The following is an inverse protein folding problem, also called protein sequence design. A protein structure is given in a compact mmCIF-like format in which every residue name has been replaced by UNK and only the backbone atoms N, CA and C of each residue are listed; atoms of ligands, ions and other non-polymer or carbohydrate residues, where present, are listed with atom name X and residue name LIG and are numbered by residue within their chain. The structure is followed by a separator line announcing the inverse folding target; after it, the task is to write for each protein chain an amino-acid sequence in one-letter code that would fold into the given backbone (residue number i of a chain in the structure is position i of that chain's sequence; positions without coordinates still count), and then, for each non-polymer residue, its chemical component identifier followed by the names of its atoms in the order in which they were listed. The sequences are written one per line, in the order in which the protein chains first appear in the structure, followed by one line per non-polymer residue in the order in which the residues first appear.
data_IF_571667553593
#
_entry.id   IF_571667553593
#
_cell.length_a   1.000
_cell.length_b   1.000
_cell.length_c   1.000
_cell.angle_alpha   90.00
_cell.angle_beta   90.00
_cell.angle_gamma   90.00
#
_symmetry.space_group_name_H-M   'P 1'
#
loop_
_entity.id
_entity.type
_entity.pdbx_description
1 polymer ?
#
# COMPACT_ATOMS: atom_id res chain seq x y z
N UNK A 1 -33.98 15.98 -5.34
CA UNK A 1 -33.98 14.55 -6.52
C UNK A 1 -32.83 13.87 -6.19
N UNK A 2 -33.23 12.49 -6.02
CA UNK A 2 -32.43 11.32 -6.51
C UNK A 2 -31.73 11.44 -8.02
N UNK A 3 -29.99 11.24 -8.20
CA UNK A 3 -29.74 10.95 -9.59
C UNK A 3 -28.83 9.95 -9.45
N UNK A 4 -28.42 9.16 -10.17
CA UNK A 4 -27.44 7.92 -10.62
C UNK A 4 -26.42 8.67 -11.33
N UNK A 5 -25.28 8.51 -10.53
CA UNK A 5 -23.75 8.71 -11.00
C UNK A 5 -23.15 7.40 -11.61
N UNK A 6 -22.18 7.37 -12.08
CA UNK A 6 -21.28 6.41 -12.63
C UNK A 6 -19.60 7.19 -11.95
N UNK A 7 -18.69 6.56 -11.44
CA UNK A 7 -17.58 6.84 -10.96
C UNK A 7 -16.80 6.61 -12.68
N UNK A 8 -16.38 7.66 -12.93
CA UNK A 8 -15.48 7.84 -13.62
C UNK A 8 -14.43 7.16 -13.90
N UNK A 9 -13.94 6.01 -14.85
CA UNK A 9 -12.65 5.24 -15.10
C UNK A 9 -11.62 6.02 -14.80
N UNK A 10 -10.47 5.63 -13.83
CA UNK A 10 -9.30 6.61 -13.29
C UNK A 10 -8.21 5.66 -13.36
N UNK A 11 -7.35 5.80 -13.94
CA UNK A 11 -6.06 5.50 -14.12
C UNK A 11 -5.41 5.72 -12.41
N UNK A 12 -4.57 4.58 -11.93
CA UNK A 12 -3.55 4.54 -10.73
C UNK A 12 -2.22 4.15 -10.52
N UNK A 13 -1.38 4.73 -9.88
CA UNK A 13 -0.61 3.96 -10.00
C UNK A 13 -0.10 3.07 -8.41
N UNK A 14 0.31 2.32 -8.66
CA UNK A 14 0.41 1.23 -7.27
C UNK A 14 1.76 0.52 -6.99
N UNK A 15 2.73 -0.01 -5.94
CA UNK A 15 3.39 -0.86 -5.79
C UNK A 15 2.85 -1.65 -5.02
N UNK A 16 3.03 -3.56 -5.04
CA UNK A 16 2.91 -3.68 -3.78
C UNK A 16 4.14 -4.09 -2.95
N UNK A 17 3.86 -4.26 -1.74
CA UNK A 17 5.02 -4.32 -0.94
C UNK A 17 5.55 -5.95 -0.31
N UNK A 18 6.33 -6.18 -0.57
CA UNK A 18 6.83 -7.29 -0.17
C UNK A 18 8.32 -7.83 0.69
N UNK A 19 7.35 -6.87 1.65
CA UNK A 19 8.42 -7.24 3.26
C UNK A 19 9.79 -6.49 2.67
N UNK A 20 10.93 -6.81 3.46
CA UNK A 20 12.09 -6.61 2.97
C UNK A 20 12.55 -6.02 1.55
N UNK A 21 12.27 -7.08 0.81
CA UNK A 21 12.44 -7.31 -0.57
C UNK A 21 12.50 -6.10 -1.39
N UNK A 22 11.22 -5.08 -1.36
CA UNK A 22 10.78 -4.22 -1.85
C UNK A 22 11.10 -3.30 -1.25
N UNK A 23 11.00 -2.98 -0.05
CA UNK A 23 10.95 -1.58 0.86
C UNK A 23 11.25 -0.71 0.08
N UNK A 24 13.04 -0.61 -0.28
CA UNK A 24 13.05 0.90 -1.35
C UNK A 24 12.67 0.84 -2.09
N UNK A 25 11.91 0.03 -2.73
CA UNK A 25 11.02 0.22 -4.02
C UNK A 25 9.94 1.21 -3.85
N UNK A 26 9.38 0.94 -2.59
CA UNK A 26 7.54 1.46 -1.51
C UNK A 26 8.53 2.73 -1.19
N UNK A 27 9.50 2.92 -1.01
CA UNK A 27 10.32 4.69 -0.49
C UNK A 27 10.43 5.20 -1.47
N UNK A 28 10.93 4.52 -2.89
CA UNK A 28 10.66 5.54 -3.86
C UNK A 28 9.77 6.20 -4.43
N UNK A 29 8.84 4.85 -4.61
CA UNK A 29 7.38 5.55 -5.18
C UNK A 29 6.51 5.73 -3.95
N UNK A 30 6.55 6.15 -3.23
CA UNK A 30 6.25 6.96 -2.26
C UNK A 30 6.99 8.47 -2.17
N UNK A 31 8.16 8.27 -2.32
CA UNK A 31 8.96 9.93 -2.37
C UNK A 31 9.77 9.99 -1.05
N UNK A 32 9.48 9.38 -0.25
CA UNK A 32 10.22 9.75 1.29
C UNK A 32 10.90 8.19 1.85
N UNK A 33 11.68 8.42 2.98
CA UNK A 33 11.89 6.74 3.72
C UNK A 33 10.33 6.42 4.78
N UNK A 34 10.50 5.52 5.35
CA UNK A 34 9.53 4.73 5.58
C UNK A 34 9.54 4.58 6.90
N UNK A 35 9.05 4.58 8.01
CA UNK A 35 9.24 4.12 9.60
C UNK A 35 9.19 2.47 8.75
N UNK A 36 9.01 1.93 9.87
CA UNK A 36 8.79 0.10 9.95
C UNK A 36 8.30 -0.04 11.51
N UNK A 37 7.46 -0.77 11.91
CA UNK A 37 7.11 -0.99 12.89
C UNK A 37 7.15 -3.02 12.88
N UNK A 38 8.30 -3.10 14.45
CA UNK A 38 8.19 -4.58 13.97
C UNK A 38 6.86 -5.21 14.65
N UNK A 39 5.93 -5.97 13.92
CA UNK A 39 4.91 -6.96 14.43
C UNK A 39 4.87 -8.27 15.19
N UNK A 40 6.36 -8.87 14.66
CA UNK A 40 6.87 -10.42 15.49
C UNK A 40 7.94 -10.29 15.68
N UNK A 41 8.74 -11.04 16.15
CA UNK A 41 10.07 -10.70 16.56
C UNK A 41 10.51 -12.53 15.36
N UNK A 42 9.43 -13.31 15.22
CA UNK A 42 9.94 -13.83 14.45
C UNK A 42 8.50 -14.56 14.12
N UNK A 43 8.46 -15.10 12.80
CA UNK A 43 7.18 -15.96 11.97
C UNK A 43 8.11 -16.76 11.49
N UNK A 44 7.75 -18.07 11.35
CA UNK A 44 8.09 -19.12 10.75
C UNK A 44 7.11 -19.87 9.27
N UNK A 45 8.26 -19.31 8.06
CA UNK A 45 7.69 -19.65 6.84
C UNK A 45 8.51 -20.69 6.66
N UNK A 46 7.99 -21.91 6.19
CA UNK A 46 8.45 -23.40 5.35
C UNK A 46 9.90 -23.55 6.76
N UNK A 47 9.61 -23.50 7.98
CA UNK A 47 10.40 -23.73 8.78
C UNK A 47 11.88 -23.14 9.33
N UNK A 48 11.77 -21.66 8.81
CA UNK A 48 12.51 -20.41 8.87
C UNK A 48 11.66 -19.29 9.88
N UNK A 49 12.69 -19.14 10.50
CA UNK A 49 11.99 -17.78 11.30
C UNK A 49 12.05 -16.51 11.25
N UNK A 50 11.69 -15.75 10.47
CA UNK A 50 12.04 -14.08 10.37
C UNK A 50 11.30 -12.98 11.03
N UNK A 51 11.55 -12.10 11.40
CA UNK A 51 11.14 -10.59 11.65
C UNK A 51 9.69 -10.24 10.94
N UNK A 52 8.72 -9.98 11.38
CA UNK A 52 7.71 -9.56 10.29
C UNK A 52 7.92 -7.93 10.89
N UNK A 53 7.76 -7.04 9.32
CA UNK A 53 7.77 -5.73 9.68
C UNK A 53 6.54 -5.25 9.27
N UNK A 54 5.57 -3.97 9.89
CA UNK A 54 4.62 -3.41 8.45
C UNK A 54 5.72 -2.17 8.49
N UNK A 55 4.89 -1.62 7.24
CA UNK A 55 5.76 -0.33 6.81
C UNK A 55 4.50 0.78 7.48
N UNK A 56 4.40 2.03 8.25
CA UNK A 56 4.10 3.22 8.29
C UNK A 56 3.62 4.21 7.18
N UNK A 57 2.32 4.21 6.88
CA UNK A 57 2.02 5.16 5.87
C UNK A 57 1.13 6.24 6.21
N UNK A 58 1.33 7.43 5.69
CA UNK A 58 1.13 8.65 6.21
C UNK A 58 0.08 8.59 5.12
N UNK A 59 -1.52 8.59 5.78
CA UNK A 59 -2.40 8.99 4.81
C UNK A 59 -3.71 10.42 5.03
N UNK A 60 -4.53 10.77 4.33
CA UNK A 60 -5.07 12.09 4.56
C UNK A 60 -5.91 11.24 5.80
N UNK A 61 -6.29 9.81 6.41
CA UNK A 61 -7.08 9.54 7.34
C UNK A 61 -6.20 9.34 8.70
N UNK A 62 -4.80 9.71 8.34
CA UNK A 62 -3.61 9.58 9.60
C UNK A 62 -3.25 8.36 8.88
N UNK A 63 -2.30 7.95 10.26
CA UNK A 63 -0.89 6.66 9.61
C UNK A 63 -1.13 5.36 9.69
N UNK A 64 -1.58 4.76 8.55
CA UNK A 64 -1.96 3.33 8.59
C UNK A 64 -0.70 2.17 8.14
N UNK A 65 -1.07 0.98 8.64
CA UNK A 65 -0.05 0.07 8.45
C UNK A 65 0.09 -0.79 6.76
N UNK A 66 1.27 -0.88 6.44
CA UNK A 66 0.86 -1.40 5.27
C UNK A 66 1.69 -2.86 5.63
N UNK A 67 1.12 -4.18 5.25
CA UNK A 67 2.14 -5.38 5.12
C UNK A 67 2.15 -6.31 4.42
N UNK A 68 2.96 -7.03 4.32
CA UNK A 68 3.43 -7.60 3.17
C UNK A 68 2.23 -8.43 2.56
N UNK A 69 2.12 -7.63 0.72
CA UNK A 69 1.15 -8.05 0.30
C UNK A 69 0.16 -7.19 -0.03
N UNK A 70 0.53 -6.11 0.57
CA UNK A 70 -0.76 -5.10 0.50
C UNK A 70 0.03 -4.17 -0.65
N UNK A 71 -0.91 -3.57 -1.30
CA UNK A 71 -0.72 -2.74 -2.60
C UNK A 71 -0.66 -0.96 -1.39
N UNK A 72 0.21 -0.13 -2.07
CA UNK A 72 0.52 1.39 -1.36
C UNK A 72 -0.12 1.83 -3.00
N UNK A 73 -0.91 2.55 -2.88
CA UNK A 73 -1.61 3.31 -4.31
C UNK A 73 -1.20 4.76 -3.98
N UNK A 74 -0.97 5.44 -4.81
CA UNK A 74 -1.27 6.82 -5.29
C UNK A 74 -2.35 7.17 -5.32
N UNK A 75 -2.49 7.87 -4.82
CA UNK A 75 -3.82 9.25 -4.81
C UNK A 75 -4.06 9.49 -6.66
N UNK A 76 -5.06 8.96 -7.83
CA UNK A 76 -5.30 9.81 -8.99
C UNK A 76 -4.86 11.22 -9.23
N UNK A 77 -5.67 11.96 -7.78
CA UNK A 77 -5.75 13.52 -7.63
C UNK A 77 -4.63 13.62 -7.01
N UNK A 78 -3.41 14.25 -6.28
CA UNK A 78 -2.77 14.22 -5.15
C UNK A 78 -3.16 15.66 -4.99
N UNK A 79 -3.01 15.80 -4.01
CA UNK A 79 -3.59 17.25 -3.41
C UNK A 79 -1.99 17.58 -2.10
N UNK A 80 -1.27 16.82 -2.06
CA UNK A 80 -0.02 17.31 -0.96
C UNK A 80 0.96 16.16 -0.41
N UNK A 81 1.17 15.96 0.76
CA UNK A 81 2.20 14.62 0.90
C UNK A 81 1.62 13.25 1.46
N UNK A 82 0.01 13.41 2.00
CA UNK A 82 -0.48 12.54 2.21
C UNK A 82 -1.08 11.74 1.10
N UNK A 83 -0.75 11.41 -0.14
CA UNK A 83 -1.40 11.10 -1.10
C UNK A 83 -1.01 9.58 -1.49
N UNK A 84 -0.81 8.63 -0.32
CA UNK A 84 -0.65 7.22 -0.32
C UNK A 84 -1.38 6.55 0.50
N UNK A 85 -1.75 5.32 0.23
CA UNK A 85 -2.76 4.65 0.95
C UNK A 85 -2.29 2.93 0.56
N UNK A 86 -2.83 2.32 2.06
CA UNK A 86 -2.11 1.09 1.63
C UNK A 86 -3.62 -0.01 1.49
N UNK A 87 -3.68 -1.09 0.81
CA UNK A 87 -5.14 -1.64 0.31
C UNK A 87 -4.62 -2.91 0.26
N UNK A 88 -5.38 -3.63 0.91
CA UNK A 88 -5.62 -5.24 0.89
C UNK A 88 -5.45 -5.98 -0.27
N UNK A 89 -4.53 -7.10 -0.98
CA UNK A 89 -4.57 -7.74 -1.97
C UNK A 89 -5.50 -8.21 -2.51
N UNK A 90 -6.77 -8.43 -1.89
CA UNK A 90 -7.87 -9.19 -2.54
C UNK A 90 -8.97 -8.32 -3.03
N UNK A 91 -9.03 -7.07 -2.32
CA UNK A 91 -10.02 -5.90 -2.42
C UNK A 91 -9.46 -4.80 -3.42
N UNK A 92 -7.87 -4.80 -3.78
CA UNK A 92 -7.05 -4.31 -4.78
C UNK A 92 -7.42 -5.42 -5.77
N UNK A 93 -7.32 -6.55 -6.45
CA UNK A 93 -7.65 -7.40 -7.06
C UNK A 93 -8.93 -7.69 -7.89
N UNK A 94 -10.18 -6.65 -6.93
CA UNK A 94 -11.76 -6.82 -7.09
C UNK A 94 -11.74 -5.88 -8.05
N UNK A 95 -10.84 -4.46 -8.00
CA UNK A 95 -10.97 -2.69 -7.69
C UNK A 95 -10.61 -2.42 -9.04
N UNK A 96 -9.06 -2.83 -9.30
CA UNK A 96 -8.13 -2.63 -10.20
C UNK A 96 -7.54 -3.51 -11.37
N UNK A 97 -7.18 -3.33 -12.21
CA UNK A 97 -6.86 -4.02 -13.53
C UNK A 97 -5.99 -3.62 -13.99
N UNK A 98 -4.96 -4.60 -14.47
CA UNK A 98 -2.95 -3.92 -14.50
C UNK A 98 -3.42 -3.67 -15.82
N UNK A 99 -3.36 -2.27 -16.38
CA UNK A 99 -3.32 -1.65 -17.63
C UNK A 99 -1.67 -1.92 -18.26
N UNK A 100 -1.67 -2.52 -19.23
CA UNK A 100 -0.17 -3.10 -20.32
C UNK A 100 0.09 -2.22 -21.51
#
# INVERSE_FOLDING_TARGET
MIQKFRKNPVEIEAVQFNGNSNKQEVEKFVGKELKSELESETAYVAGKGAPIFSLLIETKEGVMKAFRGDWIIKEPFPTGDRDFYPCKPDIFEKTYELIT
#
